data_IF_108973509915
#
_entry.id   IF_108973509915
#
_cell.length_a   1.000
_cell.length_b   1.000
_cell.length_c   1.000
_cell.angle_alpha   90.00
_cell.angle_beta   90.00
_cell.angle_gamma   90.00
#
_symmetry.space_group_name_H-M   'P 1'
#
loop_
_entity.id
_entity.type
_entity.pdbx_description
1 polymer ?
#
# COMPACT_ATOMS: atom_id res chain seq x y z
N UNK A 1 1.71 -6.94 27.19
CA UNK A 1 0.60 -7.38 26.07
C UNK A 1 0.85 -5.61 25.16
N UNK A 2 1.64 -5.54 23.86
CA UNK A 2 1.82 -4.79 23.11
C UNK A 2 0.60 -4.21 22.01
N UNK A 3 0.57 -2.91 22.44
CA UNK A 3 -0.63 -1.93 21.88
C UNK A 3 -0.84 -2.43 20.56
N UNK A 4 -1.84 -2.96 19.72
CA UNK A 4 -2.31 -2.97 18.46
C UNK A 4 -1.85 -1.94 17.18
N UNK A 5 -2.21 -1.11 17.73
CA UNK A 5 -2.01 0.95 17.23
C UNK A 5 0.27 0.69 16.85
N UNK A 6 0.79 0.15 17.98
CA UNK A 6 2.35 0.37 18.06
C UNK A 6 2.99 -1.12 16.68
N UNK A 7 1.80 -2.22 16.69
CA UNK A 7 2.68 -2.93 15.54
C UNK A 7 1.89 -2.73 13.79
N UNK A 8 1.18 -1.75 13.81
CA UNK A 8 0.79 -1.19 12.36
C UNK A 8 1.93 0.36 11.84
N UNK A 9 2.62 0.88 13.08
CA UNK A 9 3.18 1.97 12.92
C UNK A 9 4.65 1.35 12.54
N UNK A 10 5.50 0.51 12.92
CA UNK A 10 6.94 -1.06 13.09
C UNK A 10 6.64 -0.85 11.21
N UNK A 11 5.60 -1.77 10.62
CA UNK A 11 5.97 -2.39 9.02
C UNK A 11 4.85 -1.20 8.33
N UNK A 12 4.27 -0.31 8.65
CA UNK A 12 3.67 1.13 8.08
C UNK A 12 4.79 1.85 6.79
N UNK A 13 3.84 1.72 5.41
CA UNK A 13 4.80 3.12 4.55
C UNK A 13 4.11 4.43 4.39
N UNK A 14 4.68 4.82 4.57
CA UNK A 14 4.30 6.69 4.71
C UNK A 14 4.49 7.50 3.32
N UNK A 15 3.35 8.47 2.16
CA UNK A 15 3.60 9.00 1.48
C UNK A 15 4.60 10.21 2.26
N UNK A 16 5.50 10.75 1.87
CA UNK A 16 6.40 12.18 1.87
C UNK A 16 6.56 12.67 0.60
N UNK A 17 5.77 13.93 0.77
CA UNK A 17 5.83 14.62 -0.88
C UNK A 17 7.51 15.63 -0.72
N UNK A 18 8.27 15.51 0.30
CA UNK A 18 9.21 16.61 0.28
C UNK A 18 10.51 15.23 0.96
N UNK A 19 10.37 14.18 0.54
CA UNK A 19 11.46 13.29 0.12
C UNK A 19 11.98 13.35 -1.04
N UNK A 20 13.03 12.81 -1.71
CA UNK A 20 13.88 13.08 -2.65
C UNK A 20 14.08 11.48 -3.34
N UNK A 21 14.28 10.85 -2.45
CA UNK A 21 14.39 9.30 -2.40
C UNK A 21 13.20 8.57 -1.69
N UNK A 22 13.16 6.84 -1.87
CA UNK A 22 12.59 5.91 -1.03
C UNK A 22 13.57 6.02 -0.02
N UNK A 23 12.88 5.60 1.52
CA UNK A 23 13.83 5.00 2.45
C UNK A 23 12.90 3.71 3.05
N UNK A 24 13.75 3.00 3.69
CA UNK A 24 12.74 1.93 4.56
C UNK A 24 13.90 1.56 5.55
N UNK A 25 13.35 1.62 6.67
CA UNK A 25 14.37 1.49 7.74
C UNK A 25 14.08 -0.17 7.98
N UNK A 26 13.86 -1.06 7.40
CA UNK A 26 13.65 -2.52 8.01
C UNK A 26 14.03 -3.49 6.79
N UNK A 27 15.10 -4.20 6.67
CA UNK A 27 15.70 -5.15 5.78
C UNK A 27 14.66 -5.96 5.00
N UNK A 28 13.93 -6.30 5.81
CA UNK A 28 12.99 -7.45 5.14
C UNK A 28 11.82 -7.02 4.32
N UNK A 29 12.16 -5.74 4.17
CA UNK A 29 11.36 -5.25 2.66
C UNK A 29 11.83 -5.51 1.44
N UNK A 30 13.16 -5.56 1.40
CA UNK A 30 13.79 -5.27 0.01
C UNK A 30 14.07 -7.22 -1.05
N UNK A 31 13.42 -6.72 -1.94
CA UNK A 31 13.08 -8.21 -2.71
C UNK A 31 14.76 -8.08 -3.56
N UNK A 32 15.71 -7.27 -3.56
CA UNK A 32 16.97 -6.74 -4.00
C UNK A 32 17.56 -6.15 -3.39
N UNK A 33 18.72 -6.37 -2.65
CA UNK A 33 19.58 -5.37 -1.84
C UNK A 33 21.06 -5.29 -2.69
N UNK A 34 21.98 -4.32 -1.88
CA UNK A 34 23.53 -4.14 -2.76
C UNK A 34 23.63 -3.34 -1.28
N UNK A 35 24.59 -3.84 -0.31
CA UNK A 35 25.35 -3.09 0.40
C UNK A 35 26.12 -1.98 -0.16
N UNK A 36 25.74 -0.54 0.34
CA UNK A 36 27.41 0.72 -0.06
C UNK A 36 28.23 0.11 0.36
N UNK A 37 29.33 0.23 0.12
CA UNK A 37 30.56 0.42 0.59
C UNK A 37 31.49 1.54 1.16
N UNK A 38 31.07 2.52 0.45
CA UNK A 38 31.72 3.93 1.68
C UNK A 38 30.60 4.73 1.97
N UNK A 39 31.16 5.34 2.61
CA UNK A 39 30.03 5.85 3.93
C UNK A 39 29.27 7.49 2.45
N UNK A 40 28.05 6.71 2.83
CA UNK A 40 27.25 7.27 2.38
C UNK A 40 25.98 7.83 3.14
N UNK A 41 25.84 8.74 3.23
CA UNK A 41 24.73 9.32 3.72
C UNK A 41 23.44 9.71 3.09
N UNK A 42 22.10 10.16 4.19
CA UNK A 42 20.89 10.66 3.81
C UNK A 42 21.03 11.65 4.25
N UNK A 43 20.90 12.88 4.15
CA UNK A 43 20.51 14.16 4.35
C UNK A 43 19.13 14.20 5.07
N UNK A 44 18.74 14.94 6.21
CA UNK A 44 17.59 15.14 6.39
C UNK A 44 16.95 16.62 6.16
N UNK A 45 15.53 17.10 6.22
CA UNK A 45 15.33 18.41 6.72
C UNK A 45 15.47 19.47 7.74
N UNK A 46 16.08 19.08 8.57
CA UNK A 46 17.03 19.27 9.95
C UNK A 46 18.07 19.26 10.23
N UNK A 47 18.90 19.18 8.89
CA UNK A 47 20.50 18.90 9.01
C UNK A 47 21.15 18.35 9.42
N UNK A 48 20.23 17.21 9.90
CA UNK A 48 20.94 16.03 10.47
C UNK A 48 21.04 14.85 8.91
N UNK A 49 21.83 13.67 9.26
CA UNK A 49 22.16 12.89 8.28
C UNK A 49 22.11 11.50 8.82
N UNK A 50 21.66 10.39 8.48
CA UNK A 50 21.73 9.21 8.51
C UNK A 50 22.65 8.54 7.64
N UNK A 51 23.91 7.28 8.15
CA UNK A 51 24.03 6.32 6.99
C UNK A 51 23.07 5.40 6.49
N UNK A 52 23.68 5.19 5.16
CA UNK A 52 23.13 4.48 4.55
C UNK A 52 23.67 3.16 4.10
N UNK A 53 23.44 1.95 4.74
CA UNK A 53 23.75 0.91 4.64
C UNK A 53 23.82 -0.29 3.60
N UNK A 54 22.60 -0.14 2.63
CA UNK A 54 22.34 -0.17 1.05
C UNK A 54 21.26 0.02 0.03
N UNK A 55 21.15 0.16 -0.71
CA UNK A 55 19.97 0.04 -1.69
C UNK A 55 19.78 -1.01 -2.55
N UNK A 56 18.42 -0.94 -2.91
CA UNK A 56 17.47 -1.78 -3.92
C UNK A 56 16.53 -1.69 -4.12
N UNK A 57 15.29 -2.84 -3.97
CA UNK A 57 13.82 -2.51 -4.56
C UNK A 57 13.37 -3.04 -3.31
N UNK A 58 11.95 -2.68 -3.30
CA UNK A 58 11.03 -3.18 -2.66
C UNK A 58 9.18 -3.49 -3.25
N UNK A 59 8.63 -4.20 -2.93
CA UNK A 59 7.52 -4.16 -3.64
C UNK A 59 6.19 -4.16 -2.77
N UNK A 60 5.55 -3.25 -3.06
CA UNK A 60 4.54 -2.54 -2.27
C UNK A 60 3.27 -3.16 -2.71
N UNK A 61 2.37 -4.31 -2.00
CA UNK A 61 1.04 -4.57 -2.72
C UNK A 61 -0.09 -4.25 -1.87
N UNK A 62 -1.12 -3.34 -2.62
CA UNK A 62 -1.55 -2.47 -2.31
C UNK A 62 -3.06 -3.29 -1.95
N UNK A 63 -4.02 -2.68 -1.00
CA UNK A 63 -5.20 -3.97 -0.38
C UNK A 63 -6.22 -4.03 -1.89
N UNK A 64 -5.81 -3.41 -2.66
CA UNK A 64 -6.36 -3.52 -3.96
C UNK A 64 -6.04 -4.80 -4.49
N UNK A 65 -5.05 -5.76 -4.06
CA UNK A 65 -4.18 -6.74 -5.03
C UNK A 65 -3.24 -6.29 -6.09
N UNK A 66 -3.01 -4.46 -6.77
CA UNK A 66 -2.39 -4.21 -7.22
C UNK A 66 -0.96 -3.91 -6.27
N UNK A 67 0.42 -4.09 -7.22
CA UNK A 67 1.36 -3.79 -6.43
C UNK A 67 2.40 -2.88 -7.42
N UNK A 68 3.17 -2.18 -6.82
CA UNK A 68 4.11 -1.38 -7.22
C UNK A 68 5.41 -1.49 -6.84
N UNK A 69 6.49 -1.51 -7.81
CA UNK A 69 7.49 -1.78 -7.09
C UNK A 69 8.55 0.00 -7.22
N UNK A 70 9.19 -0.11 -6.20
CA UNK A 70 10.19 1.14 -5.52
C UNK A 70 11.32 0.43 -6.16
N UNK A 71 12.18 1.39 -6.53
CA UNK A 71 13.39 1.00 -7.14
C UNK A 71 14.16 2.39 -6.66
N UNK A 72 15.29 1.91 -6.54
CA UNK A 72 16.85 2.81 -5.43
C UNK A 72 16.41 3.08 -4.21
N UNK A 73 15.22 2.13 -3.23
CA UNK A 73 14.88 2.27 -1.91
C UNK A 73 16.21 2.45 -1.40
N UNK A 74 16.74 3.28 -0.38
CA UNK A 74 17.85 3.23 0.60
C UNK A 74 17.55 2.25 1.68
N UNK A 75 18.60 1.73 2.58
CA UNK A 75 18.08 1.31 3.72
C UNK A 75 19.01 1.93 4.58
N UNK A 76 18.13 2.35 5.86
CA UNK A 76 18.77 3.32 6.66
C UNK A 76 17.40 3.01 7.77
N UNK A 77 18.68 2.11 8.79
CA UNK A 77 17.95 1.82 9.76
C UNK A 77 17.37 2.54 11.01
N UNK A 78 18.37 3.72 11.08
CA UNK A 78 18.00 4.81 12.00
C UNK A 78 16.71 5.29 11.92
N UNK A 79 16.14 5.49 11.01
CA UNK A 79 15.23 6.14 10.23
C UNK A 79 13.53 5.79 10.68
N UNK A 80 12.56 6.33 11.50
CA UNK A 80 11.82 6.01 12.47
C UNK A 80 10.63 5.03 11.23
N UNK A 81 10.39 5.70 9.94
CA UNK A 81 9.46 5.27 8.92
C UNK A 81 10.33 5.24 7.71
N UNK A 82 9.56 4.06 7.08
CA UNK A 82 9.67 3.39 5.69
C UNK A 82 8.72 4.52 4.91
N UNK A 83 9.69 5.41 3.95
CA UNK A 83 8.91 6.55 3.27
C UNK A 83 9.34 6.47 1.64
N UNK A 84 7.79 6.78 1.06
CA UNK A 84 7.96 6.76 -0.02
C UNK A 84 7.67 7.82 -0.80
N UNK A 85 8.92 8.63 -1.27
CA UNK A 85 8.97 9.86 -1.95
C UNK A 85 7.89 9.71 -3.07
N UNK A 86 7.10 11.44 -2.69
CA UNK A 86 5.98 11.76 -3.52
C UNK A 86 6.44 11.87 -5.25
N UNK A 87 7.61 12.63 -4.85
CA UNK A 87 8.43 13.10 -6.65
C UNK A 87 8.89 12.27 -7.51
N UNK A 88 9.52 10.96 -6.55
CA UNK A 88 10.11 10.23 -7.86
C UNK A 88 8.75 8.83 -8.19
N UNK A 89 7.53 8.88 -7.38
CA UNK A 89 6.06 8.28 -7.87
C UNK A 89 5.84 9.42 -9.13
N UNK A 90 5.90 10.66 -9.41
CA UNK A 90 5.32 11.68 -10.14
C UNK A 90 6.22 11.45 -11.02
N UNK A 91 7.15 11.42 -10.88
CA UNK A 91 8.36 11.02 -12.31
C UNK A 91 8.08 9.33 -12.79
N UNK A 92 7.25 8.04 -12.28
CA UNK A 92 6.49 6.95 -13.09
C UNK A 92 5.75 6.91 -13.24
N UNK A 93 5.04 8.52 -13.51
CA UNK A 93 3.69 8.58 -13.92
C UNK A 93 2.78 8.47 -13.39
N UNK A 94 2.90 8.00 -12.00
CA UNK A 94 1.84 7.96 -11.00
C UNK A 94 1.44 9.24 -10.54
N UNK A 95 -0.03 8.84 -9.90
CA UNK A 95 -0.66 10.21 -9.67
C UNK A 95 -1.32 10.43 -8.51
N UNK A 96 -1.17 11.45 -7.57
CA UNK A 96 -1.60 11.33 -6.40
C UNK A 96 -2.59 12.34 -6.14
N UNK A 97 -3.87 12.07 -5.53
CA UNK A 97 -4.78 12.63 -5.29
C UNK A 97 -4.93 12.78 -3.73
N UNK A 98 -5.12 13.48 -2.93
CA UNK A 98 -4.86 13.95 -1.55
C UNK A 98 -6.61 14.84 -1.29
N UNK A 99 -7.44 13.74 -0.82
CA UNK A 99 -8.96 14.81 -0.80
C UNK A 99 -9.13 14.02 0.79
N UNK A 100 -9.26 15.00 1.62
CA UNK A 100 -9.34 14.85 2.83
C UNK A 100 -8.65 14.58 3.64
N UNK A 101 -9.23 12.85 4.78
CA UNK A 101 -7.61 12.11 5.30
C UNK A 101 -7.92 11.15 4.23
N UNK A 102 -7.70 11.45 2.77
CA UNK A 102 -7.71 10.52 2.45
C UNK A 102 -6.60 10.25 1.09
N UNK A 103 -5.74 9.62 0.82
CA UNK A 103 -5.05 9.41 -0.47
C UNK A 103 -5.21 8.61 -1.39
N UNK A 104 -5.28 9.08 -2.71
CA UNK A 104 -5.36 7.70 -3.61
C UNK A 104 -4.36 7.93 -4.59
N UNK A 105 -4.18 6.48 -4.82
CA UNK A 105 -2.78 6.45 -6.23
C UNK A 105 -3.23 5.77 -7.38
N UNK A 106 -3.02 6.39 -8.48
CA UNK A 106 -3.38 5.94 -10.07
C UNK A 106 -2.57 5.75 -11.11
N UNK A 107 -2.54 5.52 -11.91
CA UNK A 107 -1.51 5.87 -13.34
C UNK A 107 -2.03 4.90 -14.72
N UNK A 108 -1.95 6.37 -15.30
CA UNK A 108 -2.71 6.16 -16.37
C UNK A 108 -4.20 6.31 -16.33
N UNK A 109 -4.95 7.12 -15.24
CA UNK A 109 -6.35 6.74 -14.92
C UNK A 109 -6.90 5.76 -14.34
N UNK A 110 -5.97 4.52 -13.63
CA UNK A 110 -6.25 3.14 -13.44
C UNK A 110 -5.64 3.21 -11.87
N UNK A 111 -7.19 3.15 -11.41
CA UNK A 111 -6.47 2.80 -9.56
C UNK A 111 -5.79 1.96 -9.34
N UNK A 112 -4.62 2.45 -8.61
CA UNK A 112 -3.59 1.22 -8.13
C UNK A 112 -3.69 0.94 -6.64
N UNK A 113 -4.44 1.60 -5.38
CA UNK A 113 -4.52 1.68 -4.09
C UNK A 113 -4.68 3.40 -3.68
N UNK A 114 -4.71 3.24 -2.28
CA UNK A 114 -5.40 4.22 -1.17
C UNK A 114 -4.79 4.07 0.00
N UNK A 115 -4.70 5.47 0.31
CA UNK A 115 -3.81 5.08 1.87
C UNK A 115 -4.45 6.70 3.09
N UNK A 116 -4.49 6.45 3.99
CA UNK A 116 -5.00 7.59 5.21
C UNK A 116 -4.70 8.43 5.82
N UNK A 117 -4.73 9.65 6.15
CA UNK A 117 -4.52 10.17 7.39
C UNK A 117 -3.85 9.75 8.85
N UNK A 118 -2.64 9.74 8.68
CA UNK A 118 -2.41 9.09 10.59
C UNK A 118 -1.02 10.03 10.72
N UNK A 119 -1.20 10.09 12.04
CA UNK A 119 -0.19 10.58 12.72
C UNK A 119 1.01 11.56 12.17
N UNK A 120 0.29 12.41 11.42
CA UNK A 120 0.75 13.41 10.68
C UNK A 120 1.32 13.84 9.07
N UNK A 121 0.65 12.35 8.73
CA UNK A 121 1.37 12.03 7.30
C UNK A 121 0.31 10.93 6.49
N UNK A 122 0.22 10.63 5.49
CA UNK A 122 -0.39 9.88 4.95
C UNK A 122 -0.19 8.13 4.60
N UNK A 123 -0.30 7.27 5.43
CA UNK A 123 -0.30 6.12 5.49
C UNK A 123 -1.13 5.36 4.54
N UNK A 124 0.30 4.27 3.63
CA UNK A 124 -0.39 3.42 2.39
C UNK A 124 -1.06 2.35 3.36
N UNK A 125 -2.39 1.51 2.68
CA UNK A 125 -3.17 0.49 3.12
C UNK A 125 -2.31 -0.94 1.75
N UNK A 126 -1.74 -1.12 2.71
CA UNK A 126 -0.84 -1.92 2.02
C UNK A 126 -1.29 -3.76 2.79
N UNK A 127 -1.19 -4.61 1.99
CA UNK A 127 -1.11 -6.32 1.74
C UNK A 127 -0.01 -6.39 2.65
N UNK A 128 0.08 -7.31 4.03
CA UNK A 128 0.98 -7.18 3.93
C UNK A 128 2.79 -8.01 3.27
N UNK A 129 3.50 -8.29 3.23
CA UNK A 129 4.56 -8.89 2.66
C UNK A 129 6.13 -9.16 2.88
N UNK A 130 6.87 -10.02 2.92
CA UNK A 130 6.59 -11.68 3.66
C UNK A 130 7.33 -11.89 5.14
N UNK A 131 6.20 -13.09 5.39
CA UNK A 131 6.97 -13.89 6.42
C UNK A 131 8.19 -13.87 7.24
N UNK A 132 7.89 -14.30 8.43
CA UNK A 132 8.75 -15.27 8.98
C UNK A 132 8.00 -16.95 8.69
N UNK A 133 8.41 -17.71 8.85
CA UNK A 133 7.96 -19.01 8.44
C UNK A 133 7.19 -19.43 9.51
N UNK A 134 6.00 -19.14 10.46
CA UNK A 134 4.69 -19.90 10.77
C UNK A 134 3.56 -19.54 10.38
N UNK A 135 3.09 -18.73 10.05
CA UNK A 135 1.93 -17.65 10.55
C UNK A 135 1.08 -18.22 9.43
N UNK A 136 0.21 -19.32 9.40
CA UNK A 136 -1.53 -19.51 9.33
C UNK A 136 -2.23 -18.49 9.39
N UNK A 137 -2.23 -17.79 8.42
CA UNK A 137 -3.37 -16.96 8.29
C UNK A 137 -4.65 -17.13 7.35
N UNK A 138 -5.62 -17.57 8.28
CA UNK A 138 -7.06 -17.16 7.13
C UNK A 138 -6.77 -15.91 6.67
N UNK A 139 -6.83 -16.17 5.22
CA UNK A 139 -7.44 -15.22 4.39
C UNK A 139 -8.69 -15.41 4.68
N UNK A 140 -9.37 -14.61 5.48
CA UNK A 140 -10.59 -13.87 5.07
C UNK A 140 -10.86 -14.04 3.62
N UNK A 141 -11.62 -15.14 2.76
CA UNK A 141 -12.20 -14.85 1.95
C UNK A 141 -13.26 -13.42 2.52
N UNK A 142 -12.91 -12.36 1.66
CA UNK A 142 -14.17 -11.10 1.82
C UNK A 142 -14.95 -11.78 0.62
N UNK A 143 -15.76 -12.96 1.20
CA UNK A 143 -17.08 -12.39 0.61
C UNK A 143 -17.71 -11.17 0.76
N UNK A 144 -17.38 -10.32 -0.26
CA UNK A 144 -18.11 -9.08 0.00
C UNK A 144 -19.86 -9.07 -0.48
N UNK A 145 -20.34 -9.02 0.60
CA UNK A 145 -21.48 -8.95 0.66
C UNK A 145 -22.12 -8.50 -0.73
N UNK A 146 -23.03 -9.48 -1.32
CA UNK A 146 -23.62 -9.00 -2.68
C UNK A 146 -24.29 -8.02 -2.32
N UNK A 147 -25.35 -7.58 -1.28
CA UNK A 147 -25.76 -6.60 -1.04
C UNK A 147 -24.72 -4.90 -0.94
N UNK A 148 -23.84 -4.91 -0.37
CA UNK A 148 -22.41 -3.60 -0.90
C UNK A 148 -21.97 -3.45 -2.46
N UNK A 149 -22.36 -4.42 -2.91
CA UNK A 149 -22.32 -4.56 -4.59
C UNK A 149 -23.33 -3.87 -5.18
N UNK A 150 -24.69 -4.22 -4.57
CA UNK A 150 -25.82 -3.93 -4.98
C UNK A 150 -26.19 -2.43 -4.43
N UNK A 151 -25.59 -2.11 -3.13
CA UNK A 151 -25.61 -0.59 -3.04
C UNK A 151 -24.61 0.70 -3.59
N UNK A 152 -23.50 -0.07 -4.00
CA UNK A 152 -22.70 0.78 -4.71
C UNK A 152 -22.80 1.07 -6.18
N UNK A 153 -23.56 -0.29 -6.77
CA UNK A 153 -23.83 0.08 -8.17
C UNK A 153 -25.32 0.48 -8.98
N UNK A 154 -26.01 0.25 -7.91
CA UNK A 154 -27.40 1.29 -7.87
C UNK A 154 -28.28 0.59 -9.10
N UNK A 155 -29.40 -0.10 -8.02
CA UNK A 155 -30.39 -0.69 -9.39
C UNK A 155 -29.53 -1.80 -10.34
N UNK A 156 -28.63 -1.69 -10.48
CA UNK A 156 -28.20 -2.97 -11.32
C UNK A 156 -28.31 -4.32 -10.94
N UNK A 157 -29.24 -5.14 -11.57
CA UNK A 157 -29.91 -6.25 -11.89
C UNK A 157 -29.00 -7.57 -11.22
N UNK A 158 -28.94 -8.27 -10.22
CA UNK A 158 -28.20 -9.57 -9.76
C UNK A 158 -27.78 -10.34 -10.90
N UNK A 159 -28.51 -10.69 -11.44
CA UNK A 159 -27.81 -11.15 -12.90
C UNK A 159 -26.91 -10.81 -13.80
N UNK A 160 -26.84 -9.46 -14.05
CA UNK A 160 -25.45 -8.51 -14.48
C UNK A 160 -24.52 -8.58 -13.61
N UNK A 161 -24.95 -8.66 -12.00
CA UNK A 161 -23.38 -8.85 -11.24
C UNK A 161 -22.89 -10.26 -11.47
N UNK A 162 -23.51 -11.31 -11.91
CA UNK A 162 -23.26 -12.58 -11.48
C UNK A 162 -22.57 -12.57 -12.56
N UNK A 163 -22.88 -12.18 -14.08
CA UNK A 163 -21.70 -12.17 -15.10
C UNK A 163 -20.61 -11.36 -14.86
N UNK A 164 -20.55 -10.09 -14.58
CA UNK A 164 -19.26 -9.45 -14.19
C UNK A 164 -18.43 -9.77 -13.21
N UNK A 165 -19.26 -10.99 -12.12
CA UNK A 165 -17.94 -11.90 -11.48
C UNK A 165 -17.59 -13.13 -12.47
N UNK A 166 -18.29 -14.08 -13.12
CA UNK A 166 -17.50 -14.64 -14.30
C UNK A 166 -16.66 -13.98 -14.98
N UNK A 167 -16.67 -12.66 -15.41
CA UNK A 167 -16.00 -12.34 -16.24
C UNK A 167 -14.56 -11.42 -15.79
N UNK A 168 -14.62 -12.11 -13.98
CA UNK A 168 -13.62 -11.27 -13.28
C UNK A 168 -13.33 -10.09 -13.15
N UNK A 169 -14.27 -9.20 -13.52
CA UNK A 169 -14.99 -7.45 -13.80
C UNK A 169 -14.97 -6.78 -12.19
N UNK A 170 -15.63 -8.22 -11.11
CA UNK A 170 -15.19 -7.77 -9.67
C UNK A 170 -15.73 -9.47 -8.86
N UNK A 171 -15.75 -9.06 -7.57
CA UNK A 171 -15.21 -10.14 -6.88
C UNK A 171 -15.99 -11.45 -6.76
N UNK A 172 -15.90 -12.88 -6.46
CA UNK A 172 -16.91 -13.94 -6.16
C UNK A 172 -17.92 -13.09 -5.60
N UNK A 173 -19.04 -13.25 -5.64
CA UNK A 173 -20.36 -13.26 -5.34
C UNK A 173 -21.40 -14.29 -4.55
N UNK A 174 -21.74 -14.76 -3.75
CA UNK A 174 -22.18 -15.62 -3.22
C UNK A 174 -24.05 -15.82 -3.45
N UNK A 175 -24.52 -17.50 -3.59
CA UNK A 175 -25.82 -17.06 -4.37
C UNK A 175 -26.98 -17.13 -3.67
N UNK A 176 -26.82 -16.13 -2.68
CA UNK A 176 -28.08 -15.74 -1.98
C UNK A 176 -28.86 -14.34 -1.79
N UNK A 177 -30.26 -14.91 -2.29
CA UNK A 177 -30.78 -13.59 -2.75
C UNK A 177 -32.07 -13.04 -1.75
N UNK A 178 -31.19 -12.14 -0.76
CA UNK A 178 -32.37 -11.67 -0.37
C UNK A 178 -32.71 -10.07 -1.20
N UNK A 179 -33.71 -10.31 -2.08
CA UNK A 179 -34.55 -9.36 -2.58
C UNK A 179 -34.28 -8.24 -2.06
N UNK A 180 -33.57 -7.16 -2.10
CA UNK A 180 -34.13 -5.41 -1.73
C UNK A 180 -35.63 -5.46 -2.60
N UNK A 181 -37.30 -5.52 -1.83
CA UNK A 181 -38.34 -5.17 -2.32
C UNK A 181 -37.98 -3.81 -2.13
N UNK A 182 -38.19 -2.87 -3.31
CA UNK A 182 -38.47 -1.70 -3.38
C UNK A 182 -40.20 -1.20 -2.84
#
# INVERSE_FOLDING_TARGET
RINPKIKVDEIAWWIDSGATTHVCKDRCWFKTYEPVKDEYVLYMGDDHFALVHGKGSVVLEFSSGKTITLFNVLYVPKLRKNLVSGPLLNKCGYKHVYESDKYILSKSGVFVGFGYYNNGMFMLNLNKVPDDSNSVYMSSSTVVNSLLWHARLGHVHYKRMLGMSKDDLITAIDENPEKCTT
#
